data_IF_111915126259
#
_entry.id   IF_111915126259
#
_cell.length_a   1.000
_cell.length_b   1.000
_cell.length_c   1.000
_cell.angle_alpha   90.00
_cell.angle_beta   90.00
_cell.angle_gamma   90.00
#
_symmetry.space_group_name_H-M   'P 1'
#
loop_
_entity.id
_entity.type
_entity.pdbx_description
1 polymer ?
#
# COMPACT_ATOMS: atom_id res chain seq x y z
N UNK A 1 1.97 4.80 15.96
CA UNK A 1 3.12 4.43 14.88
C UNK A 1 4.48 4.45 15.93
N UNK A 2 4.35 5.48 16.95
CA UNK A 2 5.67 5.67 18.20
C UNK A 2 5.93 4.39 18.80
N UNK A 3 4.78 3.36 18.99
CA UNK A 3 5.00 1.68 19.57
C UNK A 3 5.25 0.89 18.44
N UNK A 4 5.35 1.22 16.88
CA UNK A 4 5.49 0.33 16.09
C UNK A 4 4.09 -0.29 15.60
N UNK A 5 3.13 0.13 16.05
CA UNK A 5 1.96 -0.19 16.15
C UNK A 5 0.49 0.73 14.98
N UNK A 6 -0.03 0.09 14.01
CA UNK A 6 -1.38 1.12 13.56
C UNK A 6 -2.40 0.73 13.80
N UNK A 7 -3.55 1.44 13.56
CA UNK A 7 -4.81 1.48 13.54
C UNK A 7 -5.44 1.15 12.40
N UNK A 8 -6.79 0.23 12.31
CA UNK A 8 -6.91 -0.51 10.68
C UNK A 8 -8.34 0.83 11.09
N UNK A 9 -7.71 2.29 10.83
CA UNK A 9 -8.85 3.29 10.81
C UNK A 9 -9.07 3.86 9.52
N UNK A 10 -8.22 3.98 8.37
CA UNK A 10 -8.34 4.75 7.41
C UNK A 10 -8.41 3.47 6.58
N UNK A 11 -9.28 3.97 5.12
CA UNK A 11 -9.25 2.99 4.37
C UNK A 11 -11.18 2.48 4.55
N UNK A 12 -11.45 1.60 3.25
CA UNK A 12 -12.69 0.94 3.88
C UNK A 12 -12.88 -0.57 2.73
N UNK A 13 -14.05 -0.81 3.66
CA UNK A 13 -14.26 -2.39 3.16
C UNK A 13 -14.29 -2.29 1.45
N UNK A 14 -14.87 -1.12 0.76
CA UNK A 14 -15.11 -1.16 -0.69
C UNK A 14 -14.48 0.31 -1.18
N UNK A 15 -14.14 0.64 -2.15
CA UNK A 15 -13.43 1.61 -2.54
C UNK A 15 -13.21 1.84 -4.29
N UNK A 16 -14.46 2.03 -4.54
CA UNK A 16 -14.61 2.21 -5.87
C UNK A 16 -14.54 3.40 -6.47
N UNK A 17 -13.96 3.52 -7.55
CA UNK A 17 -13.51 5.28 -8.24
C UNK A 17 -13.61 4.66 -9.86
N UNK A 18 -13.80 5.20 -10.69
CA UNK A 18 -14.33 5.01 -12.01
C UNK A 18 -12.98 5.73 -12.69
N UNK A 19 -12.19 5.44 -13.29
CA UNK A 19 -10.72 5.89 -14.20
C UNK A 19 -11.22 5.62 -15.96
N UNK A 20 -10.62 6.61 -16.65
CA UNK A 20 -10.95 6.50 -17.72
C UNK A 20 -9.73 6.44 -18.36
N UNK A 21 -9.22 5.95 -19.16
CA UNK A 21 -7.53 5.74 -19.90
C UNK A 21 -7.57 6.75 -20.93
N UNK A 22 -7.07 7.56 -20.89
CA UNK A 22 -7.21 8.79 -22.52
C UNK A 22 -6.39 8.36 -23.40
N UNK A 23 -5.53 7.09 -23.46
CA UNK A 23 -5.08 6.33 -24.82
C UNK A 23 -5.37 5.19 -24.91
N UNK A 24 -6.80 5.00 -24.31
CA UNK A 24 -7.57 2.95 -24.53
C UNK A 24 -8.11 3.03 -25.95
N UNK A 25 -7.47 2.01 -26.42
CA UNK A 25 -7.71 1.52 -28.03
C UNK A 25 -8.65 0.24 -27.72
N UNK A 26 -9.98 0.43 -28.17
CA UNK A 26 -10.98 -0.73 -27.96
C UNK A 26 -10.95 -1.97 -29.32
N UNK A 27 -9.63 -1.94 -29.55
CA UNK A 27 -8.91 -2.95 -30.66
C UNK A 27 -8.05 -3.31 -30.00
N UNK A 28 -7.28 -3.60 -29.15
CA UNK A 28 -6.59 -4.04 -27.97
C UNK A 28 -7.38 -5.14 -27.05
N UNK A 29 -6.60 -6.06 -26.73
CA UNK A 29 -7.45 -6.93 -25.81
C UNK A 29 -6.97 -6.73 -24.61
N UNK A 30 -8.15 -6.14 -24.03
CA UNK A 30 -8.33 -5.86 -22.44
C UNK A 30 -8.37 -6.93 -21.32
N UNK A 31 -7.42 -6.48 -20.15
CA UNK A 31 -8.38 -7.56 -19.08
C UNK A 31 -8.55 -6.70 -17.76
N UNK A 32 -9.44 -7.58 -16.54
CA UNK A 32 -9.69 -6.78 -15.84
C UNK A 32 -8.61 -7.02 -14.83
N UNK A 33 -8.54 -6.55 -13.90
CA UNK A 33 -7.72 -7.01 -12.13
C UNK A 33 -8.34 -6.69 -11.06
N UNK A 34 -7.89 -6.68 -9.69
CA UNK A 34 -8.46 -6.01 -8.80
C UNK A 34 -7.02 -5.69 -8.27
N UNK A 35 -7.03 -4.47 -7.69
CA UNK A 35 -5.73 -3.46 -7.36
C UNK A 35 -6.41 -2.96 -6.12
N UNK A 36 -5.29 -3.44 -5.15
CA UNK A 36 -5.47 -3.00 -3.83
C UNK A 36 -4.17 -2.18 -2.89
N UNK A 37 -4.24 -1.53 -2.14
CA UNK A 37 -3.32 -0.64 -1.48
C UNK A 37 -3.51 -0.44 -0.05
N UNK A 38 -2.28 -0.89 0.43
CA UNK A 38 -2.35 -1.25 1.79
C UNK A 38 -2.55 0.50 2.40
N UNK A 39 -2.57 0.41 3.88
CA UNK A 39 -2.81 1.84 4.36
C UNK A 39 -1.23 1.67 5.25
N UNK A 40 -0.38 3.09 5.41
CA UNK A 40 1.36 2.95 5.69
C UNK A 40 0.83 2.10 6.95
N UNK A 41 1.94 1.53 6.89
CA UNK A 41 2.29 0.56 8.38
C UNK A 41 3.58 0.25 8.51
N UNK A 42 4.28 -0.21 10.11
CA UNK A 42 5.55 0.30 10.03
C UNK A 42 6.18 -0.50 9.46
N UNK A 43 7.65 0.23 8.90
CA UNK A 43 8.49 -0.78 8.41
C UNK A 43 9.67 -1.49 9.76
N UNK A 44 10.22 -2.85 9.68
CA UNK A 44 10.88 -3.54 10.18
C UNK A 44 11.98 -2.87 11.52
N UNK A 45 12.49 -1.46 10.65
CA UNK A 45 13.41 -0.93 11.54
C UNK A 45 12.57 0.20 12.74
N UNK A 46 11.31 0.17 12.51
CA UNK A 46 10.55 1.22 13.46
C UNK A 46 10.23 0.03 14.81
N UNK A 47 10.20 -1.54 14.36
CA UNK A 47 9.83 -2.30 15.10
C UNK A 47 11.56 -2.46 16.21
N UNK A 48 12.18 -3.15 14.92
CA UNK A 48 13.84 -2.98 15.51
C UNK A 48 14.06 -1.82 16.61
N UNK A 49 13.87 -0.01 16.18
CA UNK A 49 14.03 0.84 17.34
C UNK A 49 13.47 0.14 18.62
N UNK A 50 12.51 -0.14 18.36
CA UNK A 50 11.16 -0.09 19.92
C UNK A 50 11.79 -0.98 20.57
N UNK A 51 12.26 -2.27 19.83
CA UNK A 51 12.44 -3.00 20.43
C UNK A 51 13.99 -3.32 21.15
N UNK A 52 14.79 -2.25 20.76
CA UNK A 52 16.48 -2.07 21.17
C UNK A 52 17.01 -1.04 20.96
N UNK A 53 15.94 -0.32 21.22
CA UNK A 53 16.29 1.17 21.75
C UNK A 53 16.93 2.08 21.09
N UNK A 54 17.20 1.53 20.03
CA UNK A 54 18.51 1.79 18.88
C UNK A 54 18.06 3.19 18.21
N UNK A 55 18.60 4.57 18.31
CA UNK A 55 18.84 5.42 17.40
C UNK A 55 18.94 5.00 15.97
N UNK A 56 17.61 6.00 15.22
CA UNK A 56 17.57 5.64 13.60
C UNK A 56 17.85 6.94 13.09
N UNK A 57 19.16 6.18 11.74
CA UNK A 57 19.89 7.72 10.78
C UNK A 57 18.31 8.89 10.48
N UNK A 58 19.01 9.80 10.41
CA UNK A 58 18.50 10.54 10.24
C UNK A 58 17.57 10.69 8.51
N UNK A 59 16.64 11.01 7.98
CA UNK A 59 16.35 10.28 6.59
C UNK A 59 15.77 9.01 6.35
N UNK A 60 15.76 7.82 7.70
CA UNK A 60 15.24 6.40 7.33
C UNK A 60 13.46 6.34 7.16
N UNK A 61 13.33 5.71 6.42
CA UNK A 61 11.62 5.86 6.71
C UNK A 61 11.21 4.80 7.28
N UNK A 62 10.03 5.04 8.18
CA UNK A 62 9.96 4.53 9.47
C UNK A 62 8.10 4.00 8.75
N UNK A 63 7.35 3.69 8.29
CA UNK A 63 6.73 3.45 6.87
C UNK A 63 6.95 2.99 5.51
N UNK A 64 5.30 2.00 5.88
CA UNK A 64 5.48 1.46 4.08
C UNK A 64 4.41 1.54 3.79
N UNK A 65 4.10 0.98 2.28
CA UNK A 65 2.72 0.92 1.74
C UNK A 65 2.98 0.21 0.68
N UNK A 66 2.18 -1.30 0.77
CA UNK A 66 2.37 -2.48 -0.16
C UNK A 66 0.94 -2.28 -1.06
N UNK A 67 1.49 -2.72 -2.06
CA UNK A 67 0.14 -3.10 -3.25
C UNK A 67 0.04 -3.97 -3.63
N UNK A 68 -1.32 -4.85 -3.97
CA UNK A 68 -1.29 -6.15 -4.57
C UNK A 68 -2.15 -5.84 -5.55
N UNK A 69 -2.28 -7.01 -6.35
CA UNK A 69 -2.72 -7.03 -7.93
C UNK A 69 -3.27 -8.51 -8.08
N UNK A 70 -4.38 -8.39 -8.36
CA UNK A 70 -4.93 -10.16 -8.75
C UNK A 70 -4.56 -10.68 -9.79
N UNK A 71 -4.40 -12.01 -10.19
CA UNK A 71 -4.50 -12.29 -11.66
C UNK A 71 -5.50 -11.72 -12.32
N UNK A 72 -5.21 -11.73 -13.53
CA UNK A 72 -6.18 -11.24 -14.91
C UNK A 72 -7.39 -12.28 -15.11
N UNK A 73 -8.33 -11.10 -15.46
CA UNK A 73 -9.70 -11.82 -15.70
C UNK A 73 -9.93 -11.37 -17.14
N UNK A 74 -10.59 -12.26 -18.13
CA UNK A 74 -10.45 -12.17 -19.41
C UNK A 74 -11.85 -11.69 -19.76
#
# INVERSE_FOLDING_TARGET
VEAANWTNTIGASELATVWTDPDFDPAERAFYYVRVLEIPTPRWVLYDKVRFGSEIPEGTELTGQERAYSSPIW
#
